data_IF_901066774757
#
_entry.id   IF_901066774757
#
_cell.length_a   1.000
_cell.length_b   1.000
_cell.length_c   1.000
_cell.angle_alpha   90.00
_cell.angle_beta   90.00
_cell.angle_gamma   90.00
#
_symmetry.space_group_name_H-M   'P 1'
#
loop_
_entity.id
_entity.type
_entity.pdbx_description
1 polymer ?
#
# COMPACT_ATOMS: atom_id res chain seq x y z
N UNK A 1 2.39 6.49 9.20
CA UNK A 1 2.89 5.54 9.57
C UNK A 1 1.71 4.44 10.73
N UNK A 2 2.07 4.72 11.97
CA UNK A 2 1.03 4.18 12.87
C UNK A 2 -0.26 4.87 13.18
N UNK A 3 -0.46 6.37 12.35
CA UNK A 3 -1.71 7.04 12.12
C UNK A 3 -1.98 6.23 10.60
N UNK A 4 -1.49 6.08 9.81
CA UNK A 4 -1.77 5.87 8.63
C UNK A 4 -2.71 4.24 8.46
N UNK A 5 -1.92 3.16 9.23
CA UNK A 5 -2.62 1.69 10.00
C UNK A 5 -3.04 1.76 10.68
N UNK A 6 -3.16 2.80 11.69
CA UNK A 6 -4.90 2.75 12.50
C UNK A 6 -6.30 3.80 11.56
N UNK A 7 -5.80 4.28 10.73
CA UNK A 7 -6.63 4.54 9.97
C UNK A 7 -7.36 3.15 9.10
N UNK A 8 -6.29 2.91 8.71
CA UNK A 8 -6.25 1.62 7.70
C UNK A 8 -7.58 0.45 8.45
N UNK A 9 -7.01 0.58 9.56
CA UNK A 9 -7.89 -1.02 10.47
C UNK A 9 -9.43 -0.37 10.38
N UNK A 10 -9.32 1.30 11.16
CA UNK A 10 -10.62 1.59 11.73
C UNK A 10 -11.44 1.39 9.95
N UNK A 11 -10.65 1.78 8.74
CA UNK A 11 -11.64 1.58 7.54
C UNK A 11 -12.01 0.68 7.14
N UNK A 12 -11.47 -0.31 7.50
CA UNK A 12 -11.85 -2.05 7.55
C UNK A 12 -12.80 -2.40 8.21
N UNK A 13 -12.72 -1.80 9.82
CA UNK A 13 -13.75 -2.32 10.62
C UNK A 13 -15.35 -1.33 9.99
N UNK A 14 -15.28 -0.54 9.68
CA UNK A 14 -16.13 0.83 9.55
C UNK A 14 -16.78 -0.32 7.79
N UNK A 15 -16.06 -0.86 6.79
CA UNK A 15 -16.45 -1.62 5.96
C UNK A 15 -17.25 -2.57 5.95
N UNK A 16 -16.00 -3.41 6.84
CA UNK A 16 -16.41 -4.70 7.79
C UNK A 16 -18.43 -4.73 8.61
N UNK A 17 -18.07 -3.30 9.04
CA UNK A 17 -19.61 -3.60 9.61
C UNK A 17 -20.45 -2.76 8.86
N UNK A 18 -20.59 -2.29 7.99
CA UNK A 18 -21.46 -1.94 6.90
C UNK A 18 -21.99 -3.16 5.97
N UNK A 19 -21.18 -3.86 6.14
CA UNK A 19 -21.68 -5.36 5.01
C UNK A 19 -22.33 -6.58 5.80
N UNK A 20 -21.38 -6.71 7.12
CA UNK A 20 -21.47 -7.73 8.25
C UNK A 20 -22.97 -7.56 9.18
N UNK A 21 -22.95 -5.93 9.41
CA UNK A 21 -24.11 -5.59 10.45
C UNK A 21 -24.15 -6.14 11.49
N UNK A 22 -23.27 -6.61 12.00
CA UNK A 22 -22.38 -7.60 13.36
C UNK A 22 -21.32 -7.25 13.74
N UNK A 23 -21.16 -6.73 15.40
CA UNK A 23 -19.93 -6.67 15.71
C UNK A 23 -19.11 -7.83 15.84
N UNK A 24 -19.91 -8.98 16.26
CA UNK A 24 -18.74 -10.10 16.32
C UNK A 24 -17.98 -10.55 15.17
N UNK A 25 -19.16 -10.39 13.99
CA UNK A 25 -18.11 -10.93 12.44
C UNK A 25 -17.36 -10.19 12.31
N UNK A 26 -17.23 -8.88 12.37
CA UNK A 26 -16.63 -7.61 12.24
C UNK A 26 -15.06 -7.62 13.04
N UNK A 27 -15.22 -8.09 14.54
CA UNK A 27 -14.28 -8.26 15.58
C UNK A 27 -13.01 -9.06 14.65
N UNK A 28 -13.81 -10.53 13.92
CA UNK A 28 -12.81 -11.04 12.98
C UNK A 28 -11.87 -10.92 12.24
N UNK A 29 -11.47 -10.48 11.11
CA UNK A 29 -10.52 -8.98 10.52
C UNK A 29 -9.72 -8.09 11.47
N UNK A 30 -10.99 -7.83 12.56
CA UNK A 30 -10.00 -6.73 13.37
C UNK A 30 -9.08 -7.08 14.22
N UNK A 31 -9.42 -8.13 14.32
CA UNK A 31 -8.29 -9.04 15.26
C UNK A 31 -6.64 -10.01 14.03
N UNK A 32 -7.35 -10.86 13.05
CA UNK A 32 -6.68 -10.99 12.10
C UNK A 32 -5.26 -10.40 12.29
N UNK A 33 -5.81 -8.88 11.85
CA UNK A 33 -4.71 -8.04 11.19
C UNK A 33 -3.82 -7.45 12.18
N UNK A 34 -3.41 -7.36 13.16
CA UNK A 34 -2.51 -7.07 14.33
C UNK A 34 -1.90 -8.43 14.52
N UNK A 35 -2.65 -9.38 14.46
CA UNK A 35 -1.76 -10.95 14.31
C UNK A 35 -0.94 -11.06 13.67
N UNK A 36 -1.11 -10.84 12.43
CA UNK A 36 -0.32 -11.36 11.04
C UNK A 36 0.73 -9.68 11.11
N UNK A 37 0.44 -8.99 11.36
CA UNK A 37 1.48 -7.89 11.18
C UNK A 37 2.32 -8.02 12.21
N UNK A 38 2.47 -8.56 13.70
CA UNK A 38 3.18 -9.33 14.36
C UNK A 38 4.00 -10.32 14.05
N UNK A 39 3.26 -11.86 13.25
CA UNK A 39 3.75 -12.13 12.50
C UNK A 39 4.84 -12.02 11.17
N UNK A 40 4.42 -11.10 10.84
CA UNK A 40 5.19 -10.49 9.23
C UNK A 40 6.66 -9.83 10.14
N UNK A 41 6.71 -9.15 11.27
CA UNK A 41 7.40 -8.53 12.15
C UNK A 41 8.38 -9.69 12.43
N UNK A 42 8.20 -10.93 12.92
CA UNK A 42 8.54 -12.27 13.28
C UNK A 42 9.30 -12.61 12.28
N UNK A 43 8.38 -12.84 11.01
CA UNK A 43 9.31 -13.39 9.72
C UNK A 43 10.32 -12.84 9.18
N UNK A 44 10.40 -10.99 9.28
CA UNK A 44 11.35 -10.42 8.73
C UNK A 44 12.55 -10.47 9.67
N UNK A 45 12.28 -10.14 10.82
CA UNK A 45 13.34 -10.50 11.84
C UNK A 45 14.08 -12.14 11.83
N UNK A 46 13.48 -12.97 11.57
CA UNK A 46 13.79 -14.40 11.26
C UNK A 46 14.56 -14.63 10.54
N UNK A 47 14.78 -13.54 8.84
CA UNK A 47 15.23 -13.75 7.93
C UNK A 47 16.42 -12.35 7.92
N UNK A 48 16.77 -11.70 8.86
CA UNK A 48 17.25 -10.84 9.18
C UNK A 48 17.15 -9.30 8.51
N UNK A 49 16.20 -9.29 8.32
CA UNK A 49 15.42 -8.08 7.22
C UNK A 49 15.37 -7.07 8.17
N UNK A 50 16.07 -5.40 8.11
CA UNK A 50 15.72 -4.36 9.02
C UNK A 50 14.35 -3.36 8.25
N UNK A 51 13.78 -3.21 9.09
CA UNK A 51 12.43 -1.84 9.16
C UNK A 51 13.46 -0.78 8.30
N UNK A 52 12.89 -0.59 7.23
CA UNK A 52 13.04 0.33 6.23
C UNK A 52 12.31 0.93 5.12
N UNK A 53 12.26 1.73 4.54
CA UNK A 53 10.55 2.69 4.12
C UNK A 53 10.40 1.23 2.78
N UNK A 54 10.90 0.56 1.96
CA UNK A 54 10.58 -0.47 1.78
C UNK A 54 9.73 -1.47 2.06
N UNK A 55 10.48 -1.92 3.06
CA UNK A 55 9.84 -3.33 3.75
C UNK A 55 8.48 -2.46 4.84
N UNK A 56 8.56 -1.30 5.33
CA UNK A 56 7.17 -1.20 5.38
C UNK A 56 6.37 -0.52 4.54
N UNK A 57 6.29 -0.30 3.04
CA UNK A 57 5.80 -0.24 1.74
C UNK A 57 5.15 -1.45 1.33
N UNK A 58 5.89 -2.40 1.39
CA UNK A 58 5.64 -3.96 1.28
C UNK A 58 4.81 -4.54 2.60
N UNK A 59 4.87 -3.70 3.29
CA UNK A 59 3.78 -4.36 4.94
C UNK A 59 2.64 -3.51 4.35
N UNK A 60 1.90 -2.57 4.19
CA UNK A 60 1.09 -1.41 3.92
C UNK A 60 0.03 -2.45 2.47
N UNK A 61 1.17 -2.79 1.38
CA UNK A 61 0.47 -3.39 0.51
C UNK A 61 0.08 -4.81 0.66
N UNK A 62 0.68 -6.10 2.19
CA UNK A 62 0.23 -7.02 2.51
C UNK A 62 -0.88 -6.88 3.32
N UNK A 63 -1.23 -5.99 4.37
CA UNK A 63 -2.46 -5.23 4.53
C UNK A 63 -3.24 -5.58 3.96
N UNK A 64 -3.67 -5.29 2.78
CA UNK A 64 -4.74 -5.43 1.71
C UNK A 64 -5.24 -6.62 1.33
N UNK A 65 -3.75 -7.29 1.00
CA UNK A 65 -4.32 -9.03 0.57
C UNK A 65 -5.07 -9.55 1.82
N UNK A 66 -3.77 -9.25 3.10
CA UNK A 66 -4.98 -9.59 4.48
C UNK A 66 -5.71 -9.88 4.57
N UNK A 67 -6.54 -8.42 4.35
CA UNK A 67 -7.78 -8.27 4.74
C UNK A 67 -9.17 -8.48 3.66
N UNK A 68 -8.59 -8.93 3.11
CA UNK A 68 -9.15 -10.20 1.60
C UNK A 68 -9.39 -11.11 2.22
N UNK A 69 -8.44 -11.87 3.13
CA UNK A 69 -8.34 -13.49 2.95
C UNK A 69 -9.51 -13.68 3.99
N UNK A 70 -9.09 -12.47 5.02
CA UNK A 70 -9.64 -12.57 6.39
C UNK A 70 -11.38 -12.35 6.13
N UNK A 71 -11.44 -11.57 5.72
CA UNK A 71 -13.27 -11.28 4.62
C UNK A 71 -13.66 -12.64 3.51
N UNK A 72 -12.88 -12.97 3.09
CA UNK A 72 -13.61 -13.90 2.20
C UNK A 72 -13.75 -15.44 2.55
N UNK A 73 -13.28 -15.54 4.17
CA UNK A 73 -13.19 -16.65 5.05
C UNK A 73 -14.68 -16.44 5.73
N UNK A 74 -14.99 -15.34 6.17
CA UNK A 74 -15.77 -14.66 6.97
C UNK A 74 -17.05 -14.84 7.06
N UNK A 75 -17.26 -13.92 5.46
CA UNK A 75 -18.13 -14.17 4.31
C UNK A 75 -18.67 -15.29 3.76
N UNK A 76 -17.76 -16.49 2.91
CA UNK A 76 -18.26 -17.53 2.69
C UNK A 76 -18.61 -18.65 4.04
N UNK A 77 -18.58 -18.14 5.59
CA UNK A 77 -19.05 -18.78 6.86
C UNK A 77 -20.36 -18.53 6.57
N UNK A 78 -20.39 -17.14 6.62
CA UNK A 78 -22.14 -16.46 6.85
C UNK A 78 -22.91 -16.95 5.78
N UNK A 79 -22.40 -16.49 4.84
CA UNK A 79 -23.13 -17.28 3.18
C UNK A 79 -23.47 -19.02 3.75
N UNK A 80 -22.82 -19.75 3.54
CA UNK A 80 -23.27 -21.03 4.29
C UNK A 80 -24.28 -21.04 5.35
N UNK A 81 -24.05 -20.25 6.34
CA UNK A 81 -24.76 -20.42 7.45
C UNK A 81 -26.16 -19.50 7.24
N UNK A 82 -26.37 -18.41 6.11
CA UNK A 82 -27.77 -18.30 5.97
C UNK A 82 -28.28 -19.29 4.43
N UNK A 83 -27.79 -19.60 3.95
CA UNK A 83 -27.97 -20.30 2.40
C UNK A 83 -28.89 -22.12 3.32
N UNK A 84 -27.75 -22.71 4.28
CA UNK A 84 -28.12 -23.76 4.80
C UNK A 84 -28.90 -23.66 5.86
N UNK A 85 -28.34 -22.90 7.34
CA UNK A 85 -28.75 -22.72 8.70
C UNK A 85 -28.18 -23.92 9.26
N UNK A 86 -26.76 -23.98 8.85
CA UNK A 86 -26.14 -24.71 9.57
C UNK A 86 -25.45 -23.88 11.06
N UNK A 87 -24.66 -24.51 11.77
CA UNK A 87 -24.27 -24.40 12.97
C UNK A 87 -22.99 -23.46 13.22
N UNK A 88 -22.47 -23.07 13.51
CA UNK A 88 -21.42 -21.74 12.93
C UNK A 88 -20.21 -22.97 12.71
N UNK A 89 -19.72 -24.19 13.12
CA UNK A 89 -18.83 -25.08 13.46
C UNK A 89 -19.15 -25.60 12.11
N UNK A 90 -20.13 -26.44 11.86
CA UNK A 90 -20.01 -27.00 10.41
C UNK A 90 -19.87 -25.92 9.73
N UNK A 91 -20.87 -25.26 9.83
CA UNK A 91 -20.21 -24.07 8.32
C UNK A 91 -19.05 -23.78 8.06
N UNK A 92 -18.54 -23.14 9.26
CA UNK A 92 -16.90 -22.94 8.91
C UNK A 92 -16.20 -24.45 8.35
N UNK A 93 -16.48 -25.76 8.69
CA UNK A 93 -16.13 -26.78 8.33
C UNK A 93 -16.12 -27.02 6.71
N UNK A 94 -17.29 -26.74 6.46
CA UNK A 94 -17.71 -26.72 4.90
C UNK A 94 -17.35 -26.02 4.19
N UNK A 95 -17.28 -24.49 4.37
CA UNK A 95 -16.76 -23.03 3.87
C UNK A 95 -15.11 -23.66 3.95
N UNK A 96 -13.87 -24.14 5.00
CA UNK A 96 -12.93 -23.98 4.78
C UNK A 96 -12.85 -25.32 3.26
N UNK A 97 -13.62 -26.63 3.11
CA UNK A 97 -13.03 -27.16 2.27
C UNK A 97 -13.53 -26.48 0.82
N UNK A 98 -14.22 -25.40 0.74
CA UNK A 98 -14.77 -24.48 -0.37
C UNK A 98 -13.40 -24.06 -1.13
N UNK A 99 -12.80 -23.25 0.18
CA UNK A 99 -12.07 -21.83 -0.01
C UNK A 99 -10.48 -22.20 0.09
N UNK A 100 -10.27 -23.38 0.65
CA UNK A 100 -9.04 -23.63 1.09
C UNK A 100 -7.85 -23.20 0.00
N UNK A 101 -8.24 -24.57 -0.94
CA UNK A 101 -7.46 -24.49 -2.51
C UNK A 101 -7.26 -23.29 -2.87
N UNK A 102 -8.28 -22.40 -2.99
CA UNK A 102 -8.52 -20.80 -3.89
C UNK A 102 -7.69 -19.94 -2.88
N UNK A 103 -7.18 -20.14 -1.55
CA UNK A 103 -6.33 -19.54 -0.59
C UNK A 103 -4.88 -19.72 -0.79
N UNK A 104 -4.52 -20.86 -1.09
CA UNK A 104 -2.98 -21.21 -1.23
C UNK A 104 -2.84 -20.86 -2.35
N UNK A 105 -4.17 -21.12 -3.79
CA UNK A 105 -3.70 -20.94 -5.02
C UNK A 105 -3.55 -19.38 -5.15
N UNK A 106 -3.91 -18.93 -4.55
CA UNK A 106 -3.88 -16.68 -4.38
C UNK A 106 -2.03 -16.85 -3.81
N UNK A 107 -2.21 -17.55 -2.57
CA UNK A 107 -1.14 -17.35 -2.08
C UNK A 107 0.36 -17.21 -2.92
N UNK A 108 0.48 -18.41 -3.38
CA UNK A 108 1.26 -19.56 -3.71
C UNK A 108 1.33 -18.93 -5.22
N UNK A 109 0.28 -18.40 -6.07
CA UNK A 109 0.41 -17.74 -7.45
C UNK A 109 1.23 -16.26 -6.92
N UNK A 110 1.05 -15.89 -6.35
CA UNK A 110 1.62 -14.02 -5.41
C UNK A 110 2.77 -14.53 -5.42
N UNK A 111 3.07 -15.46 -4.63
CA UNK A 111 5.22 -15.74 -3.90
C UNK A 111 5.58 -16.15 -5.27
N UNK A 112 5.00 -17.06 -6.06
CA UNK A 112 5.71 -17.73 -7.33
C UNK A 112 5.88 -16.30 -8.37
N UNK A 113 5.15 -15.68 -8.69
CA UNK A 113 5.28 -14.45 -9.72
C UNK A 113 6.24 -13.45 -9.11
N UNK A 114 6.21 -13.26 -8.23
CA UNK A 114 7.32 -12.38 -7.77
C UNK A 114 8.52 -13.00 -7.83
N UNK A 115 8.96 -14.31 -7.12
CA UNK A 115 10.01 -14.81 -7.04
C UNK A 115 10.32 -15.01 -8.21
N UNK A 116 9.95 -15.47 -9.50
CA UNK A 116 10.30 -15.39 -10.35
C UNK A 116 10.54 -14.25 -11.47
N UNK A 117 10.45 -13.24 -11.59
CA UNK A 117 10.30 -11.61 -11.71
C UNK A 117 11.63 -11.63 -10.88
N UNK A 118 11.49 -11.88 -9.02
CA UNK A 118 12.83 -11.31 -8.70
C UNK A 118 14.02 -11.52 -8.81
N UNK A 119 14.42 -13.35 -9.40
CA UNK A 119 15.51 -13.89 -10.00
C UNK A 119 15.69 -13.25 -11.06
N UNK A 120 14.74 -12.96 -12.23
CA UNK A 120 15.43 -11.74 -13.49
C UNK A 120 15.67 -10.81 -13.96
N UNK A 121 15.81 -9.82 -12.62
CA UNK A 121 16.20 -8.82 -11.89
C UNK A 121 17.39 -8.44 -11.25
N UNK A 122 18.13 -10.28 -10.84
CA UNK A 122 19.04 -9.98 -10.54
C UNK A 122 20.90 -10.08 -10.98
N UNK A 123 20.32 -10.28 -12.11
CA UNK A 123 21.35 -9.60 -13.33
C UNK A 123 21.62 -8.32 -13.75
N UNK A 124 20.55 -7.05 -13.57
CA UNK A 124 20.70 -6.08 -14.42
C UNK A 124 20.51 -5.10 -13.32
N UNK A 125 21.37 -4.12 -12.91
CA UNK A 125 20.98 -3.20 -11.99
C UNK A 125 19.73 -2.57 -10.75
N UNK A 126 19.52 -3.87 -10.61
CA UNK A 126 17.89 -4.02 -9.94
C UNK A 126 17.83 -4.58 -8.58
N UNK A 127 19.54 -4.74 -8.01
CA UNK A 127 19.74 -4.72 -6.17
C UNK A 127 18.49 -4.16 -5.45
N UNK A 128 18.03 -3.06 -5.65
CA UNK A 128 16.99 -2.40 -5.38
C UNK A 128 15.72 -3.09 -5.15
N UNK A 129 15.47 -3.35 -6.10
CA UNK A 129 14.09 -3.94 -6.72
C UNK A 129 13.71 -5.35 -6.16
N UNK A 130 15.07 -6.31 -6.05
CA UNK A 130 14.85 -7.44 -5.66
C UNK A 130 15.38 -6.95 -3.46
N UNK A 131 15.71 -5.87 -3.34
CA UNK A 131 15.16 -5.88 -1.70
C UNK A 131 14.38 -5.34 -0.91
N UNK A 132 13.06 -5.07 -2.19
CA UNK A 132 11.77 -4.89 -2.17
C UNK A 132 10.96 -6.22 -2.38
N UNK A 133 11.17 -7.19 -3.20
CA UNK A 133 10.46 -7.92 -3.75
C UNK A 133 10.51 -9.14 -2.60
N UNK A 134 12.11 -9.50 -2.55
CA UNK A 134 11.89 -10.97 -1.93
C UNK A 134 11.61 -10.59 -0.11
N UNK A 135 11.65 -9.84 0.26
CA UNK A 135 11.06 -9.65 1.88
C UNK A 135 9.12 -10.05 1.81
N UNK A 136 8.84 -9.06 0.89
CA UNK A 136 7.39 -8.90 0.18
C UNK A 136 6.87 -10.64 0.10
N UNK A 137 7.32 -11.17 -0.74
CA UNK A 137 7.25 -12.87 -1.05
C UNK A 137 7.28 -13.42 0.14
N UNK A 138 8.14 -13.69 1.24
CA UNK A 138 8.16 -14.46 2.51
C UNK A 138 7.50 -13.67 3.77
N UNK A 139 6.74 -12.12 3.53
CA UNK A 139 5.96 -11.99 4.69
C UNK A 139 4.58 -12.58 4.08
N UNK A 140 4.34 -13.08 2.98
CA UNK A 140 2.82 -13.09 2.23
C UNK A 140 2.44 -14.23 2.85
N UNK A 141 3.64 -15.89 3.68
CA UNK A 141 2.77 -16.82 4.00
C UNK A 141 2.25 -16.50 5.37
N UNK A 142 2.30 -15.55 6.27
CA UNK A 142 1.90 -15.19 7.48
C UNK A 142 0.21 -15.09 7.19
N UNK A 143 0.07 -13.98 6.12
CA UNK A 143 -1.76 -14.00 6.13
C UNK A 143 -2.36 -15.38 6.09
N UNK A 144 -2.06 -15.73 5.09
CA UNK A 144 -2.33 -17.16 5.09
C UNK A 144 -2.49 -18.11 5.83
N UNK A 145 -1.56 -18.15 6.65
CA UNK A 145 -1.44 -19.12 7.68
C UNK A 145 -2.52 -18.54 8.48
N UNK A 146 -2.56 -17.48 8.67
CA UNK A 146 -3.91 -17.06 9.81
C UNK A 146 -5.18 -17.29 9.48
N UNK A 147 -5.34 -17.07 7.85
CA UNK A 147 -6.67 -17.19 7.44
C UNK A 147 -7.27 -18.58 7.31
N UNK A 148 -6.35 -19.79 7.42
CA UNK A 148 -6.22 -20.75 7.16
C UNK A 148 -6.26 -21.29 9.01
N UNK A 149 -5.56 -21.02 9.91
CA UNK A 149 -5.74 -21.32 11.13
C UNK A 149 -6.70 -20.58 12.25
N UNK A 150 -6.52 -19.77 12.09
CA UNK A 150 -6.83 -18.69 13.32
C UNK A 150 -7.98 -17.94 12.99
N UNK A 151 -8.39 -17.78 11.58
CA UNK A 151 -9.66 -17.07 11.10
C UNK A 151 -10.64 -17.86 11.53
N UNK A 152 -10.77 -19.59 10.96
CA UNK A 152 -12.20 -20.26 11.30
C UNK A 152 -11.92 -20.94 12.50
N UNK A 153 -10.66 -20.96 13.45
CA UNK A 153 -11.21 -21.29 14.81
C UNK A 153 -12.44 -20.17 15.70
N UNK A 154 -11.88 -18.80 14.95
CA UNK A 154 -12.65 -17.18 15.13
C UNK A 154 -13.96 -17.08 14.93
N UNK A 155 -14.31 -17.90 13.74
CA UNK A 155 -15.44 -18.24 12.98
C UNK A 155 -16.17 -19.16 13.88
N UNK A 156 -15.53 -19.96 14.26
CA UNK A 156 -16.43 -21.30 14.71
C UNK A 156 -16.83 -20.95 16.22
N UNK A 157 -16.07 -20.04 16.88
CA UNK A 157 -16.77 -19.70 18.19
C UNK A 157 -17.19 -18.07 18.65
N UNK A 158 -16.61 -17.30 17.56
CA UNK A 158 -18.15 -15.93 17.67
C UNK A 158 -18.93 -15.85 16.87
N UNK A 159 -19.15 -16.76 15.68
CA UNK A 159 -20.59 -16.05 15.03
C UNK A 159 -21.20 -16.56 15.72
N UNK A 160 -22.28 -15.49 15.54
CA UNK A 160 -24.01 -16.00 16.04
C UNK A 160 -24.44 -17.52 15.03
N UNK A 161 -25.18 -18.42 15.42
CA UNK A 161 -26.23 -18.93 14.70
C UNK A 161 -27.11 -17.84 13.77
N UNK A 162 -26.77 -17.90 12.88
CA UNK A 162 -27.95 -17.32 11.82
C UNK A 162 -29.56 -18.66 11.71
N UNK A 163 -30.69 -18.44 11.50
CA UNK A 163 -31.58 -19.12 10.87
C UNK A 163 -31.44 -19.10 9.58
N UNK A 164 -31.82 -20.32 8.76
CA UNK A 164 -32.13 -20.35 7.46
C UNK A 164 -33.41 -19.37 6.86
N UNK A 165 -32.17 -18.75 6.20
CA UNK A 165 -33.05 -17.50 5.50
C UNK A 165 -32.62 -15.87 6.30
N UNK A 166 -32.51 -15.98 7.32
CA UNK A 166 -32.21 -14.43 8.26
C UNK A 166 -30.66 -14.27 7.44
N UNK A 167 -31.31 -12.83 7.16
CA UNK A 167 -29.99 -11.47 6.91
C UNK A 167 -30.20 -10.81 7.69
N UNK A 168 -29.24 -10.45 8.63
CA UNK A 168 -28.71 -9.30 9.85
C UNK A 168 -29.52 -8.49 9.45
N UNK A 169 -30.15 -7.03 10.04
CA UNK A 169 -30.13 -5.93 9.65
C UNK A 169 -31.02 -5.45 8.70
N UNK A 170 -32.39 -6.35 9.48
CA UNK A 170 -33.82 -6.42 8.14
C UNK A 170 -34.80 -4.77 8.39
N UNK A 171 -34.15 -4.04 9.38
CA UNK A 171 -35.24 -2.92 9.43
C UNK A 171 -34.01 -1.73 9.97
N UNK A 172 -34.09 -0.51 9.17
CA UNK A 172 -33.57 0.62 8.95
C UNK A 172 -32.46 0.94 8.24
N UNK A 173 -31.93 1.42 8.35
CA UNK A 173 -30.96 2.01 7.04
C UNK A 173 -30.13 0.37 6.33
N UNK A 174 -29.72 -0.16 7.19
CA UNK A 174 -29.06 -1.73 6.95
C UNK A 174 -29.91 -2.51 6.10
N UNK A 175 -31.47 -1.89 6.49
CA UNK A 175 -32.14 -2.61 5.29
C UNK A 175 -32.38 -2.09 4.17
N UNK A 176 -32.19 -0.87 4.30
CA UNK A 176 -32.66 -0.46 2.93
C UNK A 176 -31.12 -0.51 2.18
N UNK A 177 -29.61 -0.62 2.57
CA UNK A 177 -28.73 -0.83 2.31
C UNK A 177 -28.18 -2.20 2.02
N UNK A 178 -29.21 -3.36 2.36
CA UNK A 178 -29.08 -4.61 1.54
C UNK A 178 -29.81 -5.15 0.60
N UNK A 179 -31.16 -4.13 0.66
CA UNK A 179 -31.95 -4.45 -0.45
C UNK A 179 -31.60 -3.61 -2.08
N UNK A 180 -30.52 -2.26 -1.25
CA UNK A 180 -30.05 -1.48 -2.57
C UNK A 180 -29.00 -2.72 -3.15
N UNK A 181 -28.59 -3.01 -2.27
CA UNK A 181 -26.87 -4.07 -2.65
C UNK A 181 -27.91 -5.16 -3.62
N UNK A 182 -28.82 -6.26 -3.40
CA UNK A 182 -29.35 -7.43 -3.81
C UNK A 182 -29.40 -6.62 -5.41
N UNK A 183 -30.69 -5.50 -5.31
CA UNK A 183 -31.39 -5.02 -6.61
C UNK A 183 -29.67 -4.73 -7.37
N UNK A 184 -28.82 -4.19 -7.02
CA UNK A 184 -27.29 -3.69 -7.13
C UNK A 184 -26.64 -5.24 -8.58
N UNK A 185 -26.54 -6.40 -7.55
CA UNK A 185 -26.26 -7.50 -7.45
C UNK A 185 -27.44 -8.35 -8.60
N UNK A 186 -28.50 -8.27 -8.55
CA UNK A 186 -29.23 -8.82 -10.00
C UNK A 186 -29.50 -8.48 -10.98
N UNK A 187 -29.01 -7.16 -10.88
CA UNK A 187 -28.83 -5.82 -12.42
C UNK A 187 -27.52 -6.32 -12.92
N UNK A 188 -26.23 -6.57 -11.96
CA UNK A 188 -25.31 -6.59 -11.95
C UNK A 188 -25.06 -8.47 -13.12
N UNK A 189 -25.57 -9.28 -12.08
CA UNK A 189 -26.20 -10.64 -12.93
C UNK A 189 -26.35 -10.98 -14.80
N UNK A 190 -27.73 -10.04 -14.69
CA UNK A 190 -28.32 -9.41 -15.47
C UNK A 190 -27.32 -8.97 -16.28
N UNK A 191 -26.83 -7.95 -16.23
CA UNK A 191 -25.45 -7.23 -17.12
C UNK A 191 -24.01 -7.92 -17.79
N UNK A 192 -24.20 -9.06 -16.91
CA UNK A 192 -23.18 -10.11 -17.42
C UNK A 192 -23.37 -11.35 -18.21
N UNK A 193 -24.96 -11.85 -17.87
CA UNK A 193 -25.72 -12.36 -19.34
C UNK A 193 -25.77 -11.96 -20.25
N UNK A 194 -25.94 -10.83 -19.96
CA UNK A 194 -26.43 -9.78 -21.44
C UNK A 194 -25.27 -10.13 -22.49
N UNK A 195 -23.99 -9.56 -21.70
CA UNK A 195 -22.36 -9.22 -22.30
C UNK A 195 -22.45 -10.79 -22.80
N UNK A 196 -22.39 -11.31 -22.26
CA UNK A 196 -21.91 -12.72 -22.87
C UNK A 196 -22.39 -13.06 -23.75
N UNK A 197 -23.93 -12.98 -24.18
CA UNK A 197 -24.76 -13.04 -25.16
C UNK A 197 -24.40 -12.38 -26.63
N UNK A 198 -23.31 -11.22 -25.95
CA UNK A 198 -22.83 -10.41 -27.28
C UNK A 198 -21.25 -10.48 -26.86
N UNK A 199 -20.47 -11.68 -26.99
CA UNK A 199 -19.58 -11.54 -27.26
C UNK A 199 -18.48 -11.03 -27.51
N UNK A 200 -18.74 -10.93 -29.30
CA UNK A 200 -18.07 -10.59 -29.97
C UNK A 200 -18.00 -8.58 -29.88
N UNK A 201 -18.75 -7.86 -29.58
CA UNK A 201 -18.90 -6.86 -29.11
C UNK A 201 -17.65 -6.37 -27.97
N UNK A 202 -18.01 -7.31 -27.02
CA UNK A 202 -16.86 -7.13 -25.87
C UNK A 202 -15.77 -7.45 -25.77
N UNK A 203 -15.43 -8.21 -27.00
CA UNK A 203 -14.11 -8.85 -27.36
C UNK A 203 -13.36 -7.60 -27.89
N UNK A 204 -14.13 -6.63 -28.80
CA UNK A 204 -13.86 -5.38 -29.37
C UNK A 204 -13.22 -4.34 -28.90
N UNK A 205 -14.21 -4.12 -27.71
CA UNK A 205 -13.87 -3.34 -26.92
C UNK A 205 -13.11 -3.59 -25.72
N UNK A 206 -12.47 -4.81 -25.67
CA UNK A 206 -11.50 -5.66 -24.82
C UNK A 206 -9.89 -5.01 -25.38
N UNK A 207 -10.20 -5.58 -26.87
CA UNK A 207 -8.74 -5.25 -27.69
C UNK A 207 -9.07 -4.05 -27.73
N UNK A 208 -9.60 -2.79 -28.05
CA UNK A 208 -9.29 -1.61 -27.72
C UNK A 208 -8.58 -1.23 -27.03
N UNK A 209 -9.27 -1.46 -25.14
CA UNK A 209 -8.80 -1.08 -23.94
C UNK A 209 -7.45 -1.84 -24.19
N UNK A 210 -7.14 -2.75 -24.20
CA UNK A 210 -6.07 -3.52 -24.59
C UNK A 210 -4.32 -2.52 -25.53
N UNK A 211 -4.78 -2.21 -26.77
CA UNK A 211 -4.34 -1.32 -27.67
C UNK A 211 -4.08 0.12 -27.04
N UNK A 212 -5.05 0.61 -25.92
CA UNK A 212 -5.23 1.94 -25.36
C UNK A 212 -4.23 1.51 -24.02
N UNK A 213 -4.16 0.73 -23.50
CA UNK A 213 -2.99 -0.12 -22.03
C UNK A 213 -1.87 -0.05 -22.83
N UNK A 214 -1.43 -0.82 -24.34
CA UNK A 214 0.06 0.20 -24.73
C UNK A 214 0.46 1.12 -25.27
N UNK A 215 -0.16 1.98 -25.88
CA UNK A 215 -0.06 3.16 -25.87
C UNK A 215 -0.22 4.27 -24.79
N UNK A 216 -0.68 4.00 -23.86
CA UNK A 216 -0.42 4.52 -22.94
C UNK A 216 1.18 4.06 -22.00
N UNK A 217 1.21 3.00 -22.14
CA UNK A 217 2.78 2.24 -21.73
C UNK A 217 3.77 2.34 -22.10
N UNK A 218 3.80 2.72 -23.47
CA UNK A 218 4.98 3.14 -24.42
C UNK A 218 5.15 4.92 -24.00
N UNK A 219 3.87 5.68 -23.81
CA UNK A 219 4.29 7.15 -23.41
C UNK A 219 4.44 7.50 -21.99
N UNK A 220 4.70 6.70 -21.06
CA UNK A 220 4.76 6.81 -19.65
C UNK A 220 6.14 7.09 -19.48
N UNK A 221 6.99 8.24 -18.70
CA UNK A 221 7.88 8.16 -18.64
C UNK A 221 8.30 7.70 -17.47
N UNK A 222 9.34 7.05 -17.57
CA UNK A 222 10.02 6.40 -16.38
C UNK A 222 10.33 6.68 -15.22
N UNK A 223 10.69 6.86 -14.30
CA UNK A 223 11.65 7.63 -12.91
C UNK A 223 11.91 6.21 -12.47
N UNK A 224 13.31 5.85 -11.25
CA UNK A 224 13.08 5.24 -10.21
C UNK A 224 12.77 5.60 -9.12
N UNK A 225 12.60 6.41 -8.84
CA UNK A 225 12.29 7.43 -7.35
C UNK A 225 11.69 8.40 -7.44
N UNK A 226 10.30 8.50 -6.77
CA UNK A 226 9.79 10.27 -6.62
C UNK A 226 11.58 10.73 -5.65
N UNK A 227 11.67 12.27 -5.72
CA UNK A 227 12.53 13.37 -4.86
C UNK A 227 11.23 13.48 -3.97
N UNK A 228 11.63 12.70 -2.37
CA UNK A 228 10.69 13.03 -1.75
C UNK A 228 11.57 14.47 -0.99
N UNK A 229 11.09 15.28 -0.02
CA UNK A 229 11.23 16.67 0.43
C UNK A 229 12.15 15.86 2.21
N UNK A 230 13.46 15.22 1.61
CA UNK A 230 13.88 15.41 3.02
C UNK A 230 13.99 16.14 4.63
N UNK A 231 13.37 17.51 4.23
CA UNK A 231 13.91 18.50 5.24
C UNK A 231 14.86 19.04 4.86
N UNK A 232 15.84 19.07 3.93
CA UNK A 232 17.30 19.26 3.50
C UNK A 232 17.67 18.98 2.04
N UNK A 233 18.18 20.19 1.61
CA UNK A 233 18.43 20.02 0.01
C UNK A 233 20.30 20.72 0.34
N UNK A 234 20.93 20.36 -1.05
CA UNK A 234 21.98 20.60 -0.94
C UNK A 234 22.38 21.81 -2.31
N UNK A 235 22.75 22.93 -1.88
CA UNK A 235 23.18 24.48 -2.88
C UNK A 235 25.04 24.34 -3.26
N UNK A 236 25.02 24.09 -4.58
CA UNK A 236 26.88 23.81 -5.01
C UNK A 236 26.86 25.17 -5.73
N UNK A 237 27.90 25.57 -5.03
CA UNK A 237 28.50 27.18 -5.97
C UNK A 237 30.05 26.70 -6.78
N UNK A 238 30.17 26.94 -7.55
CA UNK A 238 31.10 27.04 -8.33
C UNK A 238 31.94 28.43 -9.14
N UNK A 239 32.80 28.56 -8.27
CA UNK A 239 33.16 29.59 -9.54
C UNK A 239 34.19 29.40 -10.24
N UNK A 240 34.69 30.51 -11.77
CA UNK A 240 35.34 29.75 -12.42
C UNK A 240 36.65 29.51 -12.13
N UNK A 241 37.88 28.26 -12.78
CA UNK A 241 39.06 28.25 -12.02
C UNK A 241 39.79 29.35 -11.91
N UNK A 242 40.64 28.91 -10.94
CA UNK A 242 41.27 30.62 -10.45
C UNK A 242 40.73 31.63 -9.50
N UNK A 243 39.48 31.15 -9.49
CA UNK A 243 38.69 32.39 -8.05
C UNK A 243 39.55 31.64 -7.09
N UNK A 244 39.71 32.98 -5.99
CA UNK A 244 40.09 32.45 -4.46
C UNK A 244 39.11 32.38 -3.24
N UNK A 245 39.66 31.81 -2.96
CA UNK A 245 38.72 31.51 -1.46
C UNK A 245 37.80 32.67 -0.42
N UNK A 246 38.21 33.96 -0.76
CA UNK A 246 37.52 35.05 -0.65
C UNK A 246 36.34 35.62 -1.71
N UNK A 247 36.87 35.02 -3.08
CA UNK A 247 36.02 35.81 -3.98
C UNK A 247 34.79 34.24 -3.50
N UNK A 248 35.19 33.39 -3.37
CA UNK A 248 34.03 32.24 -2.93
C UNK A 248 32.96 32.48 -1.81
N UNK A 249 33.91 32.87 -0.94
CA UNK A 249 32.85 33.42 0.60
C UNK A 249 31.80 34.16 0.24
N UNK A 250 31.97 35.66 -0.53
CA UNK A 250 31.62 36.87 -1.03
C UNK A 250 30.45 35.76 -1.61
N UNK A 251 29.93 34.92 -2.42
CA UNK A 251 28.87 34.80 -3.16
C UNK A 251 28.51 33.69 -2.29
N UNK A 252 28.98 33.09 -1.35
CA UNK A 252 28.29 32.02 -0.36
C UNK A 252 27.30 33.33 1.20
N UNK A 253 27.91 33.93 1.13
CA UNK A 253 27.19 35.21 2.24
C UNK A 253 25.96 36.17 1.56
N UNK A 254 26.06 36.11 0.30
CA UNK A 254 24.88 36.87 -0.59
C UNK A 254 23.98 35.48 -0.60
N UNK A 255 24.16 33.86 -1.05
CA UNK A 255 23.24 33.09 -1.16
C UNK A 255 22.30 32.59 0.16
N UNK A 256 23.38 32.99 1.42
CA UNK A 256 22.91 32.50 2.91
C UNK A 256 22.31 33.94 3.32
N UNK A 257 22.50 34.75 3.07
CA UNK A 257 21.67 36.37 3.06
C UNK A 257 20.62 35.98 2.24
N UNK A 258 20.58 35.55 1.01
CA UNK A 258 18.98 35.60 0.42
C UNK A 258 18.42 34.13 1.05
N UNK A 259 18.63 33.16 1.29
CA UNK A 259 17.94 32.38 2.54
C UNK A 259 17.06 32.65 3.26
N UNK A 260 17.90 33.75 4.40
CA UNK A 260 17.66 34.47 5.65
C UNK A 260 16.47 35.15 5.30
N UNK A 261 16.93 36.03 4.30
CA UNK A 261 15.71 37.25 4.10
C UNK A 261 14.49 37.07 3.26
N UNK A 262 14.73 36.14 2.33
CA UNK A 262 13.61 35.76 1.00
C UNK A 262 12.73 34.41 1.51
N UNK A 263 13.71 33.51 2.06
CA UNK A 263 12.45 32.60 2.56
C UNK A 263 12.83 32.11 4.19
N UNK A 264 12.81 33.16 4.54
CA UNK A 264 13.13 32.70 6.23
C UNK A 264 12.16 32.15 6.85
N UNK A 265 10.72 31.94 6.38
CA UNK A 265 9.67 30.80 6.95
C UNK A 265 9.73 29.31 6.86
N UNK A 266 11.43 29.24 5.78
CA UNK A 266 11.40 28.05 5.31
C UNK A 266 12.08 27.03 5.62
N UNK A 267 13.30 28.21 6.00
CA UNK A 267 14.40 27.56 6.46
C UNK A 267 15.13 27.71 7.65
N UNK A 268 15.37 26.79 8.37
CA UNK A 268 15.94 26.38 9.09
C UNK A 268 17.36 26.75 9.71
N UNK A 269 18.07 26.10 8.94
CA UNK A 269 19.69 26.53 9.18
C UNK A 269 20.22 26.39 8.05
N UNK A 270 21.61 26.90 7.70
CA UNK A 270 22.20 26.75 6.21
C UNK A 270 23.71 26.67 7.02
N UNK A 271 24.18 25.86 6.54
CA UNK A 271 25.87 25.11 6.69
C UNK A 271 26.73 25.65 5.25
N UNK A 272 27.17 26.49 5.48
CA UNK A 272 28.16 25.97 4.51
C UNK A 272 29.98 25.67 4.35
N UNK A 273 29.98 24.97 3.36
CA UNK A 273 31.60 24.57 3.59
C UNK A 273 32.08 24.88 2.01
N UNK A 274 32.91 25.96 2.38
CA UNK A 274 34.18 26.42 1.31
C UNK A 274 35.40 25.49 1.27
N UNK A 275 35.80 25.32 -0.38
CA UNK A 275 36.68 24.31 -0.46
C UNK A 275 36.25 22.93 -0.94
N UNK A 276 35.27 22.57 -0.56
CA UNK A 276 34.47 21.35 -0.84
C UNK A 276 33.57 21.26 -1.85
N UNK A 277 33.45 20.28 -2.99
CA UNK A 277 32.32 20.42 -4.15
C UNK A 277 31.89 19.04 -4.44
N UNK A 278 30.79 18.53 -5.14
CA UNK A 278 30.58 17.45 -5.82
C UNK A 278 31.73 16.56 -6.45
N UNK A 279 32.62 17.57 -7.53
CA UNK A 279 33.23 17.21 -7.92
C UNK A 279 34.87 17.51 -7.83
N UNK A 280 34.99 17.61 -6.70
CA UNK A 280 36.79 18.09 -6.08
C UNK A 280 36.72 19.18 -5.07
N UNK A 281 37.87 19.57 -4.31
CA UNK A 281 38.62 20.31 -3.91
C UNK A 281 38.90 21.37 -4.21
N UNK A 282 38.63 22.79 -4.41
CA UNK A 282 38.81 23.77 -4.68
C UNK A 282 38.85 25.28 -4.10
N UNK A 283 39.47 26.06 -4.15
CA UNK A 283 39.40 27.36 -3.41
C UNK A 283 38.12 28.03 -3.95
N UNK A 284 37.56 27.62 -5.13
CA UNK A 284 36.64 27.98 -6.19
C UNK A 284 34.98 27.38 -6.24
N UNK A 285 35.28 26.29 -5.40
CA UNK A 285 34.17 25.71 -5.11
C UNK A 285 33.27 25.83 -3.39
N UNK A 286 31.96 25.34 -3.36
CA UNK A 286 31.90 25.76 -2.17
C UNK A 286 30.29 24.86 -2.16
N UNK A 287 29.83 23.90 -0.93
CA UNK A 287 28.49 23.10 -0.98
C UNK A 287 27.96 23.82 0.65
N UNK A 288 26.64 24.45 -0.09
CA UNK A 288 25.58 24.31 1.31
C UNK A 288 24.96 23.35 1.31
N UNK A 289 24.82 23.24 3.14
CA UNK A 289 23.53 21.65 3.16
C UNK A 289 22.62 22.88 3.96
N UNK A 290 21.57 23.02 3.37
CA UNK A 290 20.32 23.84 3.59
C UNK A 290 18.98 23.00 4.51
N UNK A 291 18.83 23.45 5.69
CA UNK A 291 17.71 22.78 6.20
C UNK A 291 16.22 23.36 6.21
N UNK A 292 15.57 22.71 6.34
CA UNK A 292 13.88 23.03 5.87
C UNK A 292 13.14 23.12 7.87
N UNK A 293 12.50 24.16 7.64
CA UNK A 293 11.52 24.07 8.66
C UNK A 293 10.26 22.62 8.98
N UNK A 294 10.59 21.62 9.98
CA UNK A 294 9.39 20.57 9.71
C UNK A 294 7.76 20.75 9.01
N UNK A 295 7.52 20.08 8.42
CA UNK A 295 6.14 20.11 7.67
C UNK A 295 4.99 20.07 8.21
N UNK A 296 4.95 20.64 9.45
CA UNK A 296 4.03 20.61 10.22
C UNK A 296 3.78 22.22 10.46
N UNK A 297 4.42 22.83 9.98
CA UNK A 297 4.08 24.53 10.16
C UNK A 297 4.06 25.85 8.88
N UNK A 298 4.63 24.66 7.72
CA UNK A 298 4.57 25.25 6.51
C UNK A 298 3.39 25.03 5.66
N UNK A 299 2.45 26.11 5.19
CA UNK A 299 1.59 25.68 5.07
C UNK A 299 1.51 26.01 3.19
N UNK A 300 2.89 25.85 2.80
CA UNK A 300 3.04 26.57 1.02
C UNK A 300 4.01 25.72 0.21
N UNK A 301 4.45 24.35 0.66
CA UNK A 301 5.80 23.63 0.14
C UNK A 301 5.19 23.01 -1.09
N UNK A 302 3.60 23.16 -1.52
CA UNK A 302 3.01 22.33 -2.73
C UNK A 302 3.82 23.20 -3.99
N UNK A 303 4.14 24.54 -3.96
CA UNK A 303 4.41 25.46 -5.05
C UNK A 303 5.60 25.82 -5.58
N UNK A 304 6.75 24.69 -4.80
CA UNK A 304 8.31 25.03 -5.19
C UNK A 304 8.61 23.86 -6.36
N UNK A 305 7.92 22.62 -6.32
CA UNK A 305 8.49 21.40 -6.55
C UNK A 305 8.29 21.26 -7.93
N UNK A 306 7.14 22.47 -8.40
CA UNK A 306 6.34 21.98 -9.98
C UNK A 306 6.96 23.53 -10.82
N UNK A 307 7.99 24.30 -10.53
CA UNK A 307 8.51 25.48 -11.13
C UNK A 307 10.02 24.92 -11.85
N UNK A 308 10.57 23.49 -11.88
CA UNK A 308 11.46 22.87 -12.21
C UNK A 308 11.32 21.91 -12.77
N UNK A 309 10.17 21.67 -13.83
CA UNK A 309 10.16 20.75 -14.76
C UNK A 309 9.51 21.79 -15.99
#
# INVERSE_FOLDING_TARGET
MVKTLLEAIALVFLVMYLFLQNFRATLIPTIAVPVVLMGTFSVLYAFGYSINTLTMFAMVLAIGLLVDDAIVVVENVERIMSEEGLTPREATRKSMGQIQGALVGIADGAVCGIRADGVLWRYHRGRFIVSFLLPLSRQWCCPVLVAMILTPALCATLLKPLHKGEQHGQRGFFGWFNRTFNRNAERYEKGVAKILHRSLRWILIYVLLLGGMVFLFLRLPTSFLPQEDRGMFTTSIQLPSGSTQQQTLKVVEKVENYYFTHEKDNIMSVFSTVGSGPGGNGQNVARMFVSLERLGRARSHHRLLVRHY
#
